data_IF_786298903839
#
_entry.id   IF_786298903839
#
_cell.length_a   1.000
_cell.length_b   1.000
_cell.length_c   1.000
_cell.angle_alpha   90.00
_cell.angle_beta   90.00
_cell.angle_gamma   90.00
#
_symmetry.space_group_name_H-M   'P 1'
#
loop_
_entity.id
_entity.type
_entity.pdbx_description
1 polymer ?
#
# COMPACT_ATOMS: atom_id res chain seq x y z
N UNK A 1 6.91 18.02 -12.50
CA UNK A 1 6.19 16.65 -14.10
C UNK A 1 7.10 15.49 -13.79
N UNK A 2 8.64 15.52 -14.05
CA UNK A 2 9.42 14.36 -14.37
C UNK A 2 9.00 13.45 -13.15
N UNK A 3 8.53 13.15 -12.21
CA UNK A 3 8.66 12.27 -11.27
C UNK A 3 7.06 11.46 -11.55
N UNK A 4 6.22 12.31 -12.07
CA UNK A 4 4.89 10.88 -13.04
C UNK A 4 5.28 10.16 -13.58
N UNK A 5 6.30 10.38 -14.69
CA UNK A 5 6.96 9.19 -15.57
C UNK A 5 8.35 8.56 -14.91
N UNK A 6 8.68 8.35 -13.74
CA UNK A 6 9.70 7.40 -13.18
C UNK A 6 9.15 6.30 -13.33
N UNK A 7 10.09 4.81 -13.42
CA UNK A 7 9.26 4.02 -13.37
C UNK A 7 8.30 2.97 -12.51
N UNK A 8 8.86 3.49 -11.18
CA UNK A 8 7.83 3.10 -9.88
C UNK A 8 6.59 3.62 -10.03
N UNK A 9 6.48 4.79 -10.89
CA UNK A 9 4.83 5.50 -11.17
C UNK A 9 4.73 4.90 -12.30
N UNK A 10 5.00 4.47 -12.91
CA UNK A 10 4.76 3.62 -14.08
C UNK A 10 3.97 2.19 -13.97
N UNK A 11 5.16 1.27 -13.17
CA UNK A 11 4.78 -0.09 -12.33
C UNK A 11 2.96 0.16 -11.59
N UNK A 12 3.49 1.30 -10.97
CA UNK A 12 2.25 1.77 -9.95
C UNK A 12 0.68 1.79 -11.09
N UNK A 13 1.05 2.43 -12.02
CA UNK A 13 -0.21 2.86 -12.87
C UNK A 13 -0.98 1.46 -13.48
N UNK A 14 0.19 0.57 -13.96
CA UNK A 14 0.07 -0.54 -13.95
C UNK A 14 -0.54 -1.93 -13.24
N UNK A 15 -0.22 -1.31 -11.82
CA UNK A 15 -0.97 -1.97 -10.82
C UNK A 15 -2.23 -1.73 -10.72
N UNK A 16 -2.62 -0.60 -11.21
CA UNK A 16 -4.19 0.27 -10.60
C UNK A 16 -4.63 -0.55 -12.34
N UNK A 17 -4.23 -0.49 -13.37
CA UNK A 17 -4.91 -0.65 -14.70
C UNK A 17 -5.38 -2.74 -13.93
N UNK A 18 -4.22 -3.23 -13.30
CA UNK A 18 -4.84 -4.60 -12.98
C UNK A 18 -5.74 -4.66 -12.07
N UNK A 19 -5.84 -4.12 -10.85
CA UNK A 19 -6.77 -3.88 -10.22
C UNK A 19 -8.26 -3.36 -10.62
N UNK A 20 -8.14 -2.52 -11.69
CA UNK A 20 -9.61 -2.18 -12.78
C UNK A 20 -10.15 -3.71 -12.69
N UNK A 21 -9.02 -4.79 -14.00
CA UNK A 21 -9.59 -6.01 -14.57
C UNK A 21 -9.72 -7.01 -13.19
N UNK A 22 -8.86 -6.57 -12.03
CA UNK A 22 -9.76 -7.42 -10.91
C UNK A 22 -10.99 -7.05 -10.83
N UNK A 23 -11.70 -6.13 -10.36
CA UNK A 23 -12.66 -5.26 -9.63
C UNK A 23 -13.50 -6.05 -11.30
N UNK A 24 -13.43 -5.56 -12.42
CA UNK A 24 -14.14 -6.08 -12.82
C UNK A 24 -14.74 -7.10 -13.00
N UNK A 25 -13.87 -7.78 -13.10
CA UNK A 25 -13.86 -9.37 -12.86
C UNK A 25 -14.36 -10.16 -11.92
N UNK A 26 -14.24 -9.16 -10.62
CA UNK A 26 -15.10 -9.71 -9.45
C UNK A 26 -17.06 -8.97 -9.76
N UNK A 27 -17.09 -8.29 -10.69
CA UNK A 27 -18.84 -7.94 -11.10
C UNK A 27 -18.79 -6.36 -9.88
N UNK A 28 -18.13 -5.99 -9.68
CA UNK A 28 -17.94 -4.63 -8.92
C UNK A 28 -18.11 -3.22 -9.75
N UNK A 29 -19.64 -2.55 -9.97
CA UNK A 29 -19.89 -1.48 -10.05
C UNK A 29 -18.64 -0.47 -10.35
N UNK A 30 -18.09 -0.26 -11.65
CA UNK A 30 -17.27 0.67 -11.94
C UNK A 30 -17.04 2.27 -11.53
N UNK A 31 -18.30 2.54 -10.30
CA UNK A 31 -19.22 3.96 -9.68
C UNK A 31 -18.26 3.20 -8.50
N UNK A 32 -18.35 1.98 -7.49
CA UNK A 32 -17.91 1.88 -6.59
C UNK A 32 -16.09 1.79 -6.71
N UNK A 33 -15.99 1.50 -7.59
CA UNK A 33 -14.39 1.06 -8.46
C UNK A 33 -13.99 2.26 -8.13
N UNK A 34 -14.44 3.78 -8.83
CA UNK A 34 -13.83 4.96 -8.61
C UNK A 34 -13.99 5.35 -7.46
N UNK A 35 -15.18 5.33 -6.61
CA UNK A 35 -14.81 5.77 -5.44
C UNK A 35 -13.98 5.04 -4.11
N UNK A 36 -14.09 3.70 -4.33
CA UNK A 36 -13.32 3.60 -3.51
C UNK A 36 -11.23 3.51 -3.62
N UNK A 37 -11.31 3.70 -4.80
CA UNK A 37 -9.92 4.30 -5.55
C UNK A 37 -9.89 5.64 -5.01
N UNK A 38 -10.47 6.46 -5.19
CA UNK A 38 -10.29 8.06 -4.15
C UNK A 38 -10.35 8.00 -3.01
N UNK A 39 -11.54 7.16 -2.22
CA UNK A 39 -11.15 6.70 -0.90
C UNK A 39 -9.93 5.89 -0.05
N UNK A 40 -9.81 4.86 -0.73
CA UNK A 40 -8.64 3.94 -0.04
C UNK A 40 -7.75 4.14 -1.38
N UNK A 41 -6.80 5.04 -0.87
CA UNK A 41 -5.31 5.55 -1.64
C UNK A 41 -4.48 4.01 -1.65
N UNK A 42 -4.58 3.35 -0.58
CA UNK A 42 -3.86 2.24 -0.44
C UNK A 42 -3.48 0.57 -1.48
N UNK A 43 -3.36 0.43 -2.37
CA UNK A 43 -3.55 -0.50 -3.31
C UNK A 43 -4.06 -1.84 -2.70
N UNK A 44 -2.49 -2.35 -1.51
CA UNK A 44 -3.33 -3.42 -1.05
C UNK A 44 -4.27 -3.56 0.24
N UNK A 45 -4.81 -2.52 0.53
CA UNK A 45 -5.79 -2.32 1.70
C UNK A 45 -7.26 -2.68 0.69
N UNK A 46 -7.28 -1.95 -0.53
CA UNK A 46 -8.24 -1.92 -1.96
C UNK A 46 -7.97 -3.83 -1.70
N UNK A 47 -7.31 -4.24 -2.08
CA UNK A 47 -7.70 -5.90 -2.84
C UNK A 47 -7.99 -6.69 -1.65
N UNK A 48 -7.40 -6.48 -0.52
CA UNK A 48 -8.10 -6.84 0.76
C UNK A 48 -9.92 -6.43 1.27
N UNK A 49 -9.70 -5.40 0.69
CA UNK A 49 -11.69 -5.15 0.85
C UNK A 49 -12.46 -5.75 0.06
N UNK A 50 -11.79 -5.83 -1.32
CA UNK A 50 -12.66 -6.77 -2.33
C UNK A 50 -12.71 -7.99 -1.74
N UNK A 51 -11.79 -8.61 -1.90
CA UNK A 51 -11.42 -9.79 -1.61
C UNK A 51 -12.08 -10.27 -0.05
N UNK A 52 -12.30 -9.04 0.51
CA UNK A 52 -13.25 -9.68 1.62
C UNK A 52 -14.67 -9.01 1.56
N UNK A 53 -15.09 -8.65 0.18
CA UNK A 53 -16.56 -8.31 -0.01
C UNK A 53 -16.92 -9.76 -1.05
N UNK A 54 -16.11 -10.60 -2.07
CA UNK A 54 -16.35 -11.52 -2.62
C UNK A 54 -16.42 -12.98 -1.96
N UNK A 55 -15.77 -13.07 -0.19
CA UNK A 55 -15.82 -14.17 0.32
C UNK A 55 -16.85 -13.80 1.46
N UNK A 56 -17.54 -12.66 1.35
CA UNK A 56 -18.29 -12.86 2.04
C UNK A 56 -17.93 -12.29 3.43
N UNK A 57 -17.13 -12.34 4.10
CA UNK A 57 -16.55 -11.95 5.19
C UNK A 57 -17.12 -11.09 6.08
N UNK A 58 -17.26 -11.40 7.06
CA UNK A 58 -18.03 -10.56 7.78
C UNK A 58 -17.62 -8.70 8.25
N UNK A 59 -18.36 -7.89 8.20
CA UNK A 59 -17.61 -6.30 7.88
C UNK A 59 -16.89 -6.13 9.33
N UNK A 60 -17.16 -6.66 10.58
CA UNK A 60 -15.65 -6.10 11.95
C UNK A 60 -14.60 -7.03 11.29
N UNK A 61 -14.64 -8.28 10.70
CA UNK A 61 -13.17 -8.74 10.20
C UNK A 61 -12.74 -7.74 9.06
N UNK A 62 -13.71 -7.59 8.20
CA UNK A 62 -13.00 -6.67 6.81
C UNK A 62 -12.30 -5.03 7.38
N UNK A 63 -13.29 -4.96 8.34
CA UNK A 63 -12.64 -3.34 8.77
C UNK A 63 -11.15 -3.87 9.35
N UNK A 64 -11.07 -4.65 10.32
CA UNK A 64 -9.86 -5.29 10.94
C UNK A 64 -9.07 -4.71 10.37
N UNK A 65 -8.95 -6.12 9.30
CA UNK A 65 -8.09 -6.56 8.12
C UNK A 65 -7.56 -5.10 7.21
N UNK A 66 -8.70 -4.34 6.59
CA UNK A 66 -8.25 -3.16 6.05
C UNK A 66 -7.17 -2.36 6.82
N UNK A 67 -8.21 -1.76 8.29
CA UNK A 67 -7.59 -1.05 9.48
C UNK A 67 -5.90 -1.23 9.39
N UNK A 68 -5.70 -2.63 9.69
CA UNK A 68 -4.64 -3.54 10.25
C UNK A 68 -3.27 -3.03 8.88
N UNK A 69 -3.93 -3.27 7.40
CA UNK A 69 -3.16 -3.11 6.48
C UNK A 69 -2.41 -2.03 5.92
N UNK A 70 -3.41 -1.05 6.59
CA UNK A 70 -3.01 0.46 7.04
C UNK A 70 -2.21 1.03 7.51
N UNK A 71 -2.05 0.45 9.13
CA UNK A 71 -0.83 0.73 9.75
C UNK A 71 0.74 0.95 9.47
N UNK A 72 0.46 0.12 8.49
CA UNK A 72 2.05 0.24 7.54
C UNK A 72 2.41 2.10 7.47
N UNK A 73 1.31 2.63 7.11
CA UNK A 73 1.49 3.82 6.90
C UNK A 73 1.57 4.63 7.67
N UNK A 74 1.50 4.71 9.24
CA UNK A 74 1.84 5.39 10.35
C UNK A 74 3.35 6.06 9.87
N UNK A 75 4.37 5.07 9.71
CA UNK A 75 5.62 5.41 10.20
C UNK A 75 5.90 6.66 8.79
N UNK A 76 5.51 6.07 7.29
CA UNK A 76 5.27 7.63 6.56
C UNK A 76 5.19 8.42 6.70
N UNK A 77 3.50 8.60 7.63
CA UNK A 77 2.88 9.60 7.82
C UNK A 77 4.03 10.39 9.04
N UNK A 78 4.11 9.96 10.43
CA UNK A 78 5.17 10.23 10.99
C UNK A 78 6.49 10.78 10.77
N UNK A 79 7.21 10.32 9.52
CA UNK A 79 7.83 10.63 9.21
C UNK A 79 8.54 12.15 8.19
N UNK A 80 6.83 12.07 7.39
CA UNK A 80 6.94 13.15 6.30
C UNK A 80 6.08 14.20 6.69
N UNK A 81 5.40 13.61 8.10
CA UNK A 81 3.93 15.55 8.45
C UNK A 81 5.24 16.19 8.99
N UNK A 82 6.42 16.23 9.99
CA UNK A 82 7.02 17.21 10.45
C UNK A 82 8.17 17.95 9.38
N UNK A 83 8.38 17.08 8.29
CA UNK A 83 8.84 18.25 7.36
C UNK A 83 8.16 18.88 6.21
N UNK A 84 6.64 18.71 6.71
CA UNK A 84 5.88 19.82 6.27
C UNK A 84 5.07 20.77 6.94
N UNK A 85 5.74 20.53 8.11
CA UNK A 85 4.92 21.60 9.36
C UNK A 85 5.43 22.31 9.59
N UNK A 86 4.82 23.45 9.71
CA UNK A 86 5.38 25.08 10.09
C UNK A 86 4.33 25.92 11.11
N UNK A 87 4.87 26.86 11.55
CA UNK A 87 4.07 27.35 12.91
C UNK A 87 2.76 27.82 12.08
N UNK A 88 2.41 27.92 10.92
CA UNK A 88 1.42 28.23 10.41
C UNK A 88 0.56 27.55 9.63
N UNK A 89 0.76 26.05 9.50
CA UNK A 89 0.47 24.98 8.81
C UNK A 89 -0.62 24.48 9.96
N UNK A 90 -1.77 24.61 9.48
CA UNK A 90 -3.19 23.95 10.45
C UNK A 90 -2.66 22.40 10.61
N UNK A 91 -3.70 21.80 11.58
CA UNK A 91 -3.17 20.29 11.91
C UNK A 91 -4.51 19.71 10.66
N UNK A 92 -5.60 20.25 10.84
CA UNK A 92 -6.52 20.17 9.74
C UNK A 92 -6.02 19.39 8.58
N UNK A 93 -5.36 20.34 7.80
CA UNK A 93 -4.69 20.17 6.32
C UNK A 93 -3.57 19.29 6.63
N UNK A 94 -2.40 19.43 7.46
CA UNK A 94 -2.20 17.73 7.70
C UNK A 94 -2.45 16.32 7.80
N UNK A 95 -3.85 16.47 8.44
CA UNK A 95 -4.68 15.27 8.53
C UNK A 95 -5.49 15.01 6.88
N UNK A 96 -5.93 15.90 5.82
CA UNK A 96 -6.03 15.94 4.63
C UNK A 96 -4.97 15.05 3.86
N UNK A 97 -3.53 16.39 4.32
CA UNK A 97 -2.44 15.54 3.21
C UNK A 97 -2.22 14.12 3.93
N UNK A 98 -2.34 13.67 4.69
CA UNK A 98 -1.53 11.98 5.28
C UNK A 98 -2.41 11.13 4.36
N UNK A 99 -3.52 11.34 4.26
CA UNK A 99 -4.50 10.68 2.86
C UNK A 99 -4.07 10.23 1.79
N UNK A 100 -3.24 11.16 1.00
CA UNK A 100 -2.15 11.06 0.16
C UNK A 100 -1.05 10.36 0.44
N UNK A 101 -0.63 10.01 1.47
CA UNK A 101 0.34 9.14 1.71
C UNK A 101 0.53 8.09 1.38
N UNK A 102 0.84 7.73 0.71
CA UNK A 102 1.31 6.11 0.13
C UNK A 102 2.85 5.94 -0.09
N UNK A 103 3.51 4.60 -0.69
CA UNK A 103 4.78 4.41 -0.57
C UNK A 103 5.58 5.11 -1.72
N UNK A 104 5.03 5.01 -2.91
CA UNK A 104 5.20 6.15 -3.97
C UNK A 104 5.24 7.72 -4.12
N UNK A 105 4.17 7.86 -3.01
CA UNK A 105 4.11 9.62 -2.85
C UNK A 105 5.62 9.82 -1.61
N UNK A 106 5.37 9.29 -0.74
CA UNK A 106 6.46 9.11 0.52
C UNK A 106 7.39 9.17 0.09
N UNK A 107 8.00 8.46 -0.58
CA UNK A 107 9.38 7.91 -1.61
C UNK A 107 9.91 9.25 -1.90
N UNK A 108 8.60 9.81 -3.15
CA UNK A 108 8.98 11.00 -3.82
C UNK A 108 9.33 12.33 -3.15
N UNK A 109 8.19 12.18 -2.71
CA UNK A 109 8.32 13.51 -1.51
C UNK A 109 10.05 13.76 -0.13
N UNK A 110 9.76 12.17 0.02
CA UNK A 110 11.22 12.23 0.49
C UNK A 110 12.35 12.76 0.13
N UNK A 111 12.68 12.04 -1.21
CA UNK A 111 13.77 12.66 -2.04
C UNK A 111 13.67 14.11 -2.33
N UNK A 112 12.94 14.73 -2.43
CA UNK A 112 12.56 16.22 -3.01
C UNK A 112 12.58 17.25 -2.30
N UNK A 113 11.87 16.73 -0.37
CA UNK A 113 10.94 17.53 -0.19
C UNK A 113 12.10 18.73 0.59
N UNK A 114 13.30 18.66 0.78
CA UNK A 114 14.56 18.87 1.05
C UNK A 114 15.28 20.34 0.32
N UNK A 115 14.71 20.28 -0.99
CA UNK A 115 15.11 21.37 -2.50
C UNK A 115 13.86 22.33 -2.05
N UNK A 116 13.05 21.86 -1.43
CA UNK A 116 11.67 22.95 -1.58
C UNK A 116 11.76 23.39 -0.05
N UNK A 117 11.83 25.16 0.03
CA UNK A 117 11.29 26.00 0.90
C UNK A 117 10.40 25.13 1.77
N UNK A 118 10.73 25.81 3.20
CA UNK A 118 9.59 25.47 3.97
C UNK A 118 7.87 25.51 3.80
N UNK A 119 8.07 26.67 3.42
CA UNK A 119 6.69 27.64 3.05
C UNK A 119 6.34 26.97 1.81
N UNK A 120 6.73 25.92 0.41
CA UNK A 120 6.37 25.63 -0.37
C UNK A 120 6.03 23.87 0.15
N UNK A 121 6.29 23.39 1.12
CA UNK A 121 6.64 22.01 1.16
C UNK A 121 4.86 21.03 1.22
N UNK A 122 3.89 22.12 1.97
CA UNK A 122 2.68 21.45 1.78
C UNK A 122 2.27 21.22 0.84
N UNK A 123 2.36 22.70 -0.43
CA UNK A 123 1.39 22.99 -1.56
C UNK A 123 2.47 22.15 -2.89
N UNK A 124 3.31 21.68 -2.25
CA UNK A 124 4.15 21.06 -2.83
C UNK A 124 3.86 19.38 -3.29
N UNK A 125 3.58 18.76 -1.45
CA UNK A 125 2.94 17.37 -1.73
C UNK A 125 1.42 17.17 -1.96
N UNK A 126 0.86 18.28 -1.53
CA UNK A 126 -0.72 18.45 -1.87
C UNK A 126 -0.86 18.43 -3.58
N UNK A 127 -0.15 19.46 -4.19
CA UNK A 127 0.44 19.09 -5.79
C UNK A 127 0.35 17.62 -6.54
N UNK A 128 1.67 16.75 -5.44
CA UNK A 128 1.87 15.75 -6.69
C UNK A 128 0.82 14.68 -5.84
N UNK A 129 0.34 14.49 -4.26
CA UNK A 129 -0.54 14.14 -4.05
C UNK A 129 -1.96 14.01 -4.61
N UNK A 130 -2.91 14.88 -4.71
CA UNK A 130 -3.93 14.92 -5.48
C UNK A 130 -4.02 14.46 -6.78
N UNK A 131 -2.49 15.33 -7.72
CA UNK A 131 -2.64 14.69 -8.92
C UNK A 131 -2.19 13.07 -9.49
N UNK A 132 -1.38 12.46 -8.38
CA UNK A 132 -1.26 10.98 -8.67
C UNK A 132 -2.38 10.37 -8.44
N UNK A 133 -3.42 10.88 -7.21
CA UNK A 133 -4.43 10.44 -6.58
C UNK A 133 -5.30 10.41 -8.19
N UNK A 134 -5.79 11.55 -8.35
CA UNK A 134 -6.34 11.65 -9.86
C UNK A 134 -6.35 11.18 -10.65
N UNK A 135 -5.35 11.15 -11.46
CA UNK A 135 -4.57 10.35 -12.74
C UNK A 135 -4.96 9.15 -12.22
N UNK A 136 -4.58 8.10 -11.24
CA UNK A 136 -4.59 6.91 -11.38
C UNK A 136 -6.18 6.73 -10.81
N UNK A 137 -7.49 7.36 -10.57
CA UNK A 137 -8.47 6.94 -10.08
C UNK A 137 -8.66 7.58 -11.32
N UNK A 138 -8.59 8.37 -12.63
CA UNK A 138 -9.34 8.44 -13.76
C UNK A 138 -8.53 7.07 -14.46
N UNK A 139 -7.25 7.07 -14.63
CA UNK A 139 -6.87 5.70 -15.14
C UNK A 139 -7.26 4.75 -14.58
N UNK A 140 -8.18 4.30 -13.56
CA UNK A 140 -8.88 3.13 -13.03
C UNK A 140 -10.49 2.63 -13.60
N UNK A 141 -11.03 4.38 -13.97
CA UNK A 141 -12.27 4.49 -14.68
C UNK A 141 -11.90 3.73 -16.22
N UNK A 142 -11.06 4.46 -16.50
CA UNK A 142 -11.17 4.78 -17.95
C UNK A 142 -10.41 2.68 -18.57
N UNK A 143 -9.62 2.37 -17.52
CA UNK A 143 -9.12 0.89 -18.03
C UNK A 143 -10.26 -0.34 -17.78
N UNK A 144 -11.19 0.47 -16.45
CA UNK A 144 -12.42 -0.57 -16.34
C UNK A 144 -13.32 -0.54 -17.39
N UNK A 145 -13.46 0.20 -18.23
CA UNK A 145 -14.00 -0.51 -19.78
C UNK A 145 -13.27 -1.14 -20.39
N UNK A 146 -11.87 -1.03 -20.83
CA UNK A 146 -11.31 -1.93 -21.44
C UNK A 146 -10.67 -3.21 -21.22
N UNK A 147 -10.26 -3.25 -20.07
CA UNK A 147 -10.01 -4.55 -19.87
C UNK A 147 -11.30 -5.93 -19.87
N UNK A 148 -12.58 -5.15 -19.82
CA UNK A 148 -13.14 -6.45 -20.16
C UNK A 148 -13.31 -6.88 -21.57
N UNK A 149 -12.53 -6.43 -21.94
CA UNK A 149 -12.74 -6.83 -23.79
C UNK A 149 -10.65 -7.40 -23.20
N UNK A 150 -10.06 -7.66 -22.37
CA UNK A 150 -8.50 -8.59 -22.57
C UNK A 150 -8.91 -9.70 -21.93
N UNK A 151 -8.26 -10.92 -22.59
CA UNK A 151 -8.43 -12.11 -22.80
C UNK A 151 -8.15 -12.29 -20.85
N UNK A 152 -8.47 -13.39 -20.03
CA UNK A 152 -8.43 -13.69 -18.92
C UNK A 152 -7.14 -13.62 -18.30
N UNK A 153 -6.07 -14.42 -19.30
CA UNK A 153 -4.20 -14.28 -19.28
C UNK A 153 -3.87 -13.00 -18.99
N UNK A 154 -4.41 -11.82 -19.69
CA UNK A 154 -3.76 -10.76 -20.22
C UNK A 154 -4.39 -9.82 -18.65
N UNK A 155 -5.91 -10.13 -17.88
CA UNK A 155 -6.09 -9.11 -16.91
C UNK A 155 -5.31 -10.18 -15.25
N UNK A 156 -5.62 -11.56 -15.91
CA UNK A 156 -4.42 -12.14 -14.71
C UNK A 156 -2.93 -11.96 -14.19
N UNK A 157 -2.50 -11.54 -15.64
CA UNK A 157 -1.04 -10.87 -15.47
C UNK A 157 -0.97 -9.53 -15.10
N UNK A 158 -1.85 -8.72 -15.39
CA UNK A 158 -1.92 -7.40 -14.99
C UNK A 158 -2.58 -7.25 -13.18
N UNK A 159 -3.19 -8.19 -13.32
CA UNK A 159 -3.58 -8.06 -11.28
C UNK A 159 -2.42 -8.57 -10.68
N UNK A 160 -1.53 -9.86 -11.77
CA UNK A 160 -0.28 -10.06 -10.81
C UNK A 160 0.80 -9.50 -10.47
N UNK A 161 1.11 -8.30 -11.02
CA UNK A 161 1.88 -7.02 -11.16
C UNK A 161 1.47 -6.33 -9.51
N UNK A 162 0.39 -6.61 -9.40
CA UNK A 162 0.08 -5.80 -8.48
C UNK A 162 1.25 -6.29 -6.78
N UNK A 163 0.63 -7.56 -6.59
CA UNK A 163 1.43 -8.21 -4.86
C UNK A 163 2.99 -8.54 -5.83
N UNK A 164 3.63 -8.68 -6.81
CA UNK A 164 4.99 -8.97 -7.04
C UNK A 164 5.61 -7.83 -6.95
N UNK A 165 4.78 -6.44 -7.35
CA UNK A 165 5.69 -4.90 -7.41
C UNK A 165 5.67 -4.70 -6.06
N UNK A 166 4.78 -5.11 -4.83
CA UNK A 166 4.42 -4.62 -3.26
C UNK A 166 5.90 -5.18 -2.69
N UNK A 167 6.09 -6.66 -3.04
CA UNK A 167 7.15 -7.72 -2.22
C UNK A 167 8.24 -7.44 -2.63
N UNK A 168 8.55 -7.06 -3.93
CA UNK A 168 9.81 -6.53 -4.62
C UNK A 168 10.15 -5.08 -3.99
N UNK A 169 9.28 -4.51 -3.70
CA UNK A 169 9.14 -3.03 -3.51
C UNK A 169 9.60 -2.91 -1.58
N UNK A 170 8.91 -3.94 -1.16
CA UNK A 170 9.06 -3.73 0.50
C UNK A 170 10.79 -4.51 0.30
N UNK A 171 11.17 -5.48 -0.63
CA UNK A 171 12.44 -6.19 -0.63
C UNK A 171 13.18 -5.68 -0.64
N UNK A 172 12.97 -4.49 -1.45
CA UNK A 172 14.43 -3.69 -1.85
C UNK A 172 14.61 -2.48 -0.85
N UNK A 173 13.39 -2.06 -0.34
CA UNK A 173 13.10 -0.96 0.94
C UNK A 173 13.39 -0.98 2.37
N UNK A 174 13.99 -2.87 2.12
CA UNK A 174 14.42 -3.17 3.64
C UNK A 174 15.30 -3.34 3.91
N UNK A 175 16.10 -2.45 5.02
CA UNK A 175 17.55 -1.75 5.48
C UNK A 175 18.05 -3.03 6.39
N UNK A 176 16.64 -4.06 7.05
CA UNK A 176 17.15 -5.11 7.95
C UNK A 176 16.20 -6.07 7.95
N UNK A 177 17.74 -7.44 8.12
CA UNK A 177 17.37 -8.33 7.94
C UNK A 177 15.59 -9.03 8.36
N UNK A 178 15.70 -8.89 9.95
CA UNK A 178 13.99 -8.70 9.94
C UNK A 178 13.04 -8.53 9.51
N UNK A 179 12.82 -7.73 8.38
CA UNK A 179 11.91 -7.25 7.46
C UNK A 179 12.08 -8.57 6.48
N UNK A 180 13.10 -9.64 5.92
CA UNK A 180 13.08 -10.05 5.07
C UNK A 180 12.74 -11.25 5.48
N UNK A 181 12.97 -11.38 6.93
CA UNK A 181 12.19 -12.95 7.73
C UNK A 181 11.20 -12.75 7.92
N UNK A 182 10.30 -11.59 8.38
CA UNK A 182 9.02 -11.32 8.51
C UNK A 182 7.99 -11.37 7.67
N UNK A 183 9.12 -10.72 6.36
CA UNK A 183 8.18 -11.22 4.76
C UNK A 183 7.85 -12.61 4.15
N UNK A 184 9.15 -13.44 4.87
CA UNK A 184 9.23 -15.03 4.67
C UNK A 184 8.07 -15.55 5.61
N UNK A 185 7.76 -15.32 7.02
CA UNK A 185 7.00 -16.00 7.65
C UNK A 185 5.64 -15.99 7.26
N UNK A 186 5.29 -13.90 7.00
CA UNK A 186 3.96 -13.52 6.70
C UNK A 186 3.53 -14.45 5.43
N UNK A 187 4.59 -14.72 4.51
CA UNK A 187 4.29 -15.57 3.02
C UNK A 187 3.82 -17.12 3.13
N UNK A 188 4.80 -17.50 4.15
CA UNK A 188 4.61 -19.15 4.52
C UNK A 188 3.67 -19.36 5.61
N UNK A 189 2.90 -18.40 6.35
CA UNK A 189 2.17 -18.32 7.69
C UNK A 189 0.52 -18.06 7.13
N UNK A 190 0.95 -17.00 5.84
CA UNK A 190 -0.30 -16.52 4.97
C UNK A 190 -1.00 -17.46 4.30
N UNK A 191 -0.29 -18.67 3.67
CA UNK A 191 -0.65 -19.89 3.11
C UNK A 191 -1.31 -20.81 4.11
N UNK A 192 -0.38 -21.41 5.22
CA UNK A 192 -0.97 -22.06 6.03
C UNK A 192 -2.47 -21.63 6.59
N UNK A 193 -2.21 -20.69 7.14
CA UNK A 193 -3.85 -19.95 7.84
C UNK A 193 -5.01 -19.37 6.24
N UNK A 194 -5.00 -18.79 5.28
CA UNK A 194 -5.27 -18.99 4.29
C UNK A 194 -6.22 -20.53 4.25
N UNK A 195 -5.15 -21.80 4.30
CA UNK A 195 -6.05 -22.67 4.14
C UNK A 195 -6.68 -23.02 5.78
N UNK A 196 -6.42 -22.75 6.60
CA UNK A 196 -7.37 -23.33 7.65
C UNK A 196 -8.20 -21.91 8.69
N UNK A 197 -8.21 -20.57 8.93
CA UNK A 197 -8.30 -19.96 8.92
C UNK A 197 -8.92 -18.51 7.82
N UNK A 198 -9.43 -19.44 6.72
CA UNK A 198 -9.54 -18.34 5.75
C UNK A 198 -10.10 -16.82 6.10
N UNK A 199 -10.87 -16.50 7.26
CA UNK A 199 -11.15 -15.22 7.67
C UNK A 199 -10.38 -14.36 8.24
N UNK A 200 -9.41 -14.96 9.06
CA UNK A 200 -8.39 -14.47 10.08
C UNK A 200 -6.96 -14.38 8.99
N UNK A 201 -6.68 -15.21 8.08
CA UNK A 201 -5.39 -15.15 7.52
C UNK A 201 -4.53 -14.47 7.27
N UNK A 202 -4.74 -13.31 6.83
CA UNK A 202 -4.08 -12.21 6.94
C UNK A 202 -3.66 -11.64 8.16
N UNK A 203 -4.34 -10.79 9.29
CA UNK A 203 -4.54 -11.03 10.42
C UNK A 203 -3.73 -11.82 11.25
N UNK A 204 -3.58 -12.74 10.99
CA UNK A 204 -2.76 -14.23 11.99
C UNK A 204 -1.50 -14.06 11.35
N UNK A 205 -0.83 -14.12 10.04
CA UNK A 205 0.01 -14.56 9.53
C UNK A 205 0.84 -13.08 9.80
N UNK A 206 0.16 -11.77 9.80
CA UNK A 206 0.77 -10.71 10.36
C UNK A 206 1.20 -10.10 11.61
N UNK A 207 0.34 -10.65 12.88
CA UNK A 207 0.83 -10.49 14.28
C UNK A 207 1.87 -11.64 14.50
N UNK A 208 1.58 -13.35 13.82
CA UNK A 208 2.39 -14.30 14.34
C UNK A 208 3.59 -14.10 13.31
N UNK A 209 3.78 -13.91 11.81
CA UNK A 209 4.79 -13.39 11.20
C UNK A 209 5.60 -12.18 12.10
N UNK A 210 5.41 -11.35 12.16
CA UNK A 210 6.15 -10.41 12.52
C UNK A 210 6.68 -10.20 14.27
N UNK A 211 5.85 -11.09 14.97
CA UNK A 211 5.70 -11.35 16.51
C UNK A 211 7.69 -12.36 16.45
N UNK A 212 7.29 -13.20 15.22
CA UNK A 212 8.19 -14.53 15.31
C UNK A 212 9.53 -13.48 14.99
N UNK A 213 9.21 -12.67 13.99
CA UNK A 213 10.41 -12.26 13.46
C UNK A 213 11.48 -11.15 14.07
N UNK A 214 10.65 -10.47 15.01
CA UNK A 214 10.67 -9.32 16.24
C UNK A 214 11.73 -10.37 17.04
N UNK A 215 11.33 -11.89 17.77
CA UNK A 215 11.66 -11.97 18.72
C UNK A 215 12.68 -13.07 17.88
N UNK A 216 13.07 -13.72 17.31
CA UNK A 216 14.30 -13.98 16.04
C UNK A 216 15.42 -12.99 16.65
N UNK A 217 15.17 -11.57 15.84
CA UNK A 217 16.18 -10.34 16.04
C UNK A 217 16.40 -10.22 17.66
N UNK A 218 15.45 -9.88 18.33
CA UNK A 218 15.70 -9.66 20.17
C UNK A 218 16.96 -10.89 20.30
N UNK A 219 16.23 -12.14 19.94
CA UNK A 219 17.40 -13.35 20.74
C UNK A 219 18.61 -12.88 20.20
N UNK A 220 18.76 -13.24 18.53
CA UNK A 220 20.29 -13.14 18.01
C UNK A 220 20.67 -11.48 18.42
N UNK A 221 20.31 -10.62 18.73
CA UNK A 221 20.96 -9.48 19.44
C UNK A 221 21.66 -9.83 20.60
N UNK A 222 20.54 -10.64 21.60
CA UNK A 222 21.08 -10.78 23.17
C UNK A 222 22.31 -11.77 22.82
N UNK A 223 22.57 -12.68 21.99
CA UNK A 223 23.27 -13.44 21.51
C UNK A 223 24.68 -12.92 21.13
N UNK A 224 24.13 -11.64 20.30
CA UNK A 224 25.69 -10.92 19.76
C UNK A 224 26.37 -10.49 21.04
N UNK A 225 25.59 -9.83 22.05
CA UNK A 225 26.01 -8.91 23.30
C UNK A 225 26.87 -9.69 24.18
N UNK A 226 26.90 -10.86 23.87
CA UNK A 226 27.44 -12.16 25.21
C UNK A 226 28.61 -12.59 24.18
N UNK A 227 28.87 -12.66 23.15
CA UNK A 227 30.29 -13.26 22.64
C UNK A 227 31.27 -12.09 22.22
N UNK A 228 31.26 -10.85 22.59
CA UNK A 228 31.78 -9.60 22.24
C UNK A 228 32.25 -9.23 23.57
#
# INVERSE_FOLDING_TARGET
MRGIFSLPSFILMLSFVGFAAFTAEAGIPVGQVIFMTGMVWALPAKVILVGSMLSGTHLAAAFLAVTLSSVRMMPMVASLVPEMRTRRTPTWLLLLLSHFIAITAWVFAMERIHAVPRAGRVAFFAGFGITLTTVNTALVGLAYGAVTTFPPLVSGCLFFLTPVYFLTSIWVSARHRVVHFALGAGLVLGGVFAAVAPEYDILLAGLLGGTLAWWGERTARAKGERQG
#
